data_IF_435746243504
#
_entry.id   IF_435746243504
#
_cell.length_a   1.000
_cell.length_b   1.000
_cell.length_c   1.000
_cell.angle_alpha   90.00
_cell.angle_beta   90.00
_cell.angle_gamma   90.00
#
_symmetry.space_group_name_H-M   'P 1'
#
loop_
_entity.id
_entity.type
_entity.pdbx_description
1 polymer ?
#
# COMPACT_ATOMS: atom_id res chain seq x y z
N UNK A 1 3.40 42.46 -7.04
CA UNK A 1 4.00 42.17 -5.56
C UNK A 1 3.17 41.28 -4.93
N UNK A 2 3.70 40.12 -4.57
CA UNK A 2 3.16 38.74 -4.71
C UNK A 2 3.03 38.32 -2.24
N UNK A 3 2.37 37.86 -2.33
CA UNK A 3 2.44 37.24 -0.87
C UNK A 3 1.42 35.93 -0.78
N UNK A 4 2.24 35.41 -1.18
CA UNK A 4 1.98 33.82 -1.36
C UNK A 4 2.80 33.14 -0.09
N UNK A 5 2.75 33.77 1.47
CA UNK A 5 3.16 33.02 2.53
C UNK A 5 2.21 31.77 2.83
N UNK A 6 2.93 30.43 2.41
CA UNK A 6 1.55 29.12 3.23
C UNK A 6 1.70 29.60 4.95
N UNK A 7 0.70 29.46 5.19
CA UNK A 7 0.29 29.19 6.87
C UNK A 7 0.92 28.39 7.30
N UNK A 8 1.84 28.16 8.15
CA UNK A 8 2.64 27.18 9.21
C UNK A 8 1.66 25.87 9.73
N UNK A 9 -0.03 26.28 9.93
CA UNK A 9 -0.97 26.40 10.71
C UNK A 9 -0.76 26.51 12.38
N UNK A 10 -1.27 26.23 13.78
CA UNK A 10 -1.17 26.32 14.94
C UNK A 10 0.02 25.29 15.53
N UNK A 11 1.01 26.25 16.19
CA UNK A 11 2.27 25.49 16.96
C UNK A 11 1.53 24.56 17.67
N UNK A 12 2.07 23.14 18.35
CA UNK A 12 1.40 22.27 19.49
C UNK A 12 1.16 23.08 20.45
N UNK A 13 0.09 22.47 21.21
CA UNK A 13 -0.66 23.09 22.54
C UNK A 13 -1.45 24.46 22.21
N UNK A 14 -1.73 24.69 20.66
CA UNK A 14 -3.19 25.95 20.65
C UNK A 14 -4.18 25.53 20.20
N UNK A 15 -5.47 24.76 21.02
CA UNK A 15 -6.75 24.13 21.22
C UNK A 15 -6.77 24.78 19.38
N UNK A 16 -7.43 23.44 18.74
CA UNK A 16 -8.43 24.14 17.65
C UNK A 16 -9.58 24.76 17.78
N UNK A 17 -10.32 24.68 19.06
CA UNK A 17 -11.32 25.11 19.79
C UNK A 17 -10.78 26.02 20.78
N UNK A 18 -11.61 27.32 20.54
CA UNK A 18 -11.22 28.88 21.57
C UNK A 18 -12.14 28.36 22.65
N UNK A 19 -11.34 28.90 23.80
CA UNK A 19 -12.32 28.64 25.51
C UNK A 19 -13.63 28.92 25.40
N UNK A 20 -13.99 29.77 24.64
CA UNK A 20 -15.27 30.59 25.03
C UNK A 20 -16.89 29.39 24.15
N UNK A 21 -16.23 28.12 23.71
CA UNK A 21 -17.19 27.18 22.56
C UNK A 21 -17.63 26.18 23.73
N UNK A 22 -18.81 26.18 24.51
CA UNK A 22 -18.77 25.19 25.20
C UNK A 22 -18.53 23.60 24.89
N UNK A 23 -18.16 22.50 25.61
CA UNK A 23 -17.85 21.60 25.27
C UNK A 23 -19.20 20.68 25.05
N UNK A 24 -19.41 20.20 23.80
CA UNK A 24 -20.10 19.11 23.42
C UNK A 24 -21.18 18.56 24.99
N UNK A 25 -21.85 18.23 25.05
CA UNK A 25 -22.99 17.79 25.88
C UNK A 25 -23.11 16.48 25.73
N UNK A 26 -22.33 15.15 26.54
CA UNK A 26 -22.72 13.68 26.05
C UNK A 26 -23.88 13.53 26.72
N UNK A 27 -25.16 12.91 25.78
CA UNK A 27 -25.65 11.83 27.16
C UNK A 27 -25.68 11.00 28.02
N UNK A 28 -26.14 10.98 29.27
CA UNK A 28 -26.17 9.87 30.07
C UNK A 28 -26.21 8.97 29.50
N UNK A 29 -25.67 7.67 29.98
CA UNK A 29 -25.66 6.08 29.36
C UNK A 29 -24.80 5.23 28.68
N UNK A 30 -24.45 4.91 30.55
CA UNK A 30 -23.00 4.46 30.35
C UNK A 30 -23.19 2.71 29.81
N UNK A 31 -21.73 1.96 28.98
CA UNK A 31 -21.65 0.72 29.03
C UNK A 31 -20.07 1.38 29.18
N UNK A 32 -19.90 0.39 30.18
CA UNK A 32 -18.74 0.49 30.75
C UNK A 32 -16.94 0.31 30.22
N UNK A 33 -15.84 0.55 30.50
CA UNK A 33 -14.88 0.80 29.62
C UNK A 33 -14.49 -0.49 29.26
N UNK A 34 -14.68 -0.56 27.71
CA UNK A 34 -13.48 -1.23 27.65
C UNK A 34 -12.06 -0.87 27.60
N UNK A 35 -11.08 -2.05 27.93
CA UNK A 35 -10.17 -2.25 28.58
C UNK A 35 -8.97 -1.10 28.11
N UNK A 36 -8.17 0.02 28.89
CA UNK A 36 -7.76 0.92 28.14
C UNK A 36 -6.90 0.68 26.42
N UNK A 37 -8.09 1.36 25.81
CA UNK A 37 -7.36 1.00 24.50
C UNK A 37 -5.67 2.24 24.22
N UNK A 38 -4.99 1.80 24.19
CA UNK A 38 -3.54 2.14 24.73
C UNK A 38 -3.52 3.61 23.00
N UNK A 39 -3.39 3.98 23.95
CA UNK A 39 -3.55 5.90 23.06
C UNK A 39 -2.49 5.24 22.14
N UNK A 40 -3.17 5.61 20.95
CA UNK A 40 -1.91 5.15 19.58
C UNK A 40 -0.25 6.12 20.22
N UNK A 41 0.17 5.60 20.20
CA UNK A 41 1.72 5.84 20.28
C UNK A 41 1.99 6.85 19.74
N UNK A 42 2.09 8.50 19.87
CA UNK A 42 2.48 9.54 19.55
C UNK A 42 3.37 9.34 18.31
N UNK A 43 3.75 9.14 16.76
CA UNK A 43 4.53 8.80 16.67
C UNK A 43 5.37 10.23 16.23
N UNK A 44 6.61 10.00 16.54
CA UNK A 44 7.85 10.42 16.85
C UNK A 44 8.28 11.67 15.93
N UNK A 45 7.92 13.20 16.60
CA UNK A 45 8.44 14.01 15.80
C UNK A 45 9.92 13.90 14.79
N UNK A 46 9.35 14.14 13.19
CA UNK A 46 10.02 13.96 12.09
C UNK A 46 10.50 12.75 11.84
N UNK A 47 9.72 11.77 11.90
CA UNK A 47 10.38 10.22 11.72
C UNK A 47 10.99 9.82 10.54
N UNK A 48 10.55 10.29 9.48
CA UNK A 48 10.86 10.47 8.40
C UNK A 48 12.02 10.82 7.88
N UNK A 49 12.34 11.72 8.92
CA UNK A 49 14.16 12.57 8.69
C UNK A 49 15.27 11.76 7.88
N UNK A 50 15.56 10.89 8.74
CA UNK A 50 17.02 10.40 8.11
C UNK A 50 16.67 9.53 6.69
N UNK A 51 15.63 9.01 6.25
CA UNK A 51 15.32 8.61 5.24
C UNK A 51 15.23 9.72 3.77
N UNK A 52 14.64 10.78 4.50
CA UNK A 52 14.31 11.94 3.34
C UNK A 52 15.73 12.37 3.26
N UNK A 53 16.63 12.71 4.08
CA UNK A 53 18.26 13.14 3.55
C UNK A 53 19.07 11.94 2.69
N UNK A 54 18.76 10.88 3.45
CA UNK A 54 19.56 10.07 2.36
C UNK A 54 18.66 9.68 0.74
N UNK A 55 17.46 9.60 0.54
CA UNK A 55 17.00 9.69 -0.23
C UNK A 55 16.87 11.40 -0.88
N UNK A 56 17.31 12.23 -0.20
CA UNK A 56 17.62 13.38 -1.23
C UNK A 56 19.08 13.23 -1.98
N UNK A 57 20.37 12.23 -1.44
CA UNK A 57 21.29 12.15 -1.65
C UNK A 57 21.34 11.43 -2.73
N UNK A 58 20.42 10.27 -2.49
CA UNK A 58 20.20 9.44 -3.70
C UNK A 58 19.58 10.15 -4.87
N UNK A 59 18.64 10.85 -4.68
CA UNK A 59 17.94 11.65 -5.78
C UNK A 59 18.90 12.26 -6.42
N UNK A 60 20.30 13.03 -6.04
CA UNK A 60 21.21 13.82 -6.33
C UNK A 60 22.15 12.78 -7.11
N UNK A 61 22.57 12.00 -6.31
CA UNK A 61 23.88 10.78 -6.78
C UNK A 61 23.30 9.76 -7.91
N UNK A 62 22.56 9.21 -7.32
CA UNK A 62 21.63 7.97 -7.91
C UNK A 62 22.14 6.97 -7.40
N UNK A 63 23.33 7.15 -6.24
CA UNK A 63 23.64 5.32 -5.32
C UNK A 63 22.88 4.83 -4.85
N UNK A 64 22.30 3.58 -5.17
CA UNK A 64 21.78 2.40 -5.04
C UNK A 64 22.23 2.53 -3.31
N UNK A 65 23.21 2.85 -2.68
CA UNK A 65 23.35 2.76 -1.37
C UNK A 65 22.74 3.55 -0.67
N UNK A 66 22.87 4.80 -0.99
CA UNK A 66 21.73 5.62 -0.15
C UNK A 66 20.17 5.49 -0.69
N UNK A 67 20.12 5.28 -1.77
CA UNK A 67 18.49 4.29 -1.85
C UNK A 67 18.44 3.05 -0.94
N UNK A 68 19.25 2.14 -0.37
CA UNK A 68 18.44 1.39 0.14
C UNK A 68 18.82 1.76 1.42
N UNK A 69 19.39 2.56 2.03
CA UNK A 69 19.89 3.44 3.50
C UNK A 69 18.68 3.83 3.69
N UNK A 70 17.87 4.75 2.57
CA UNK A 70 17.10 5.80 2.64
C UNK A 70 15.46 4.79 3.18
N UNK A 71 15.38 3.52 2.54
CA UNK A 71 14.37 2.71 2.77
C UNK A 71 14.71 1.84 3.97
N UNK A 72 16.47 1.92 4.41
CA UNK A 72 16.39 0.90 5.66
C UNK A 72 15.78 2.30 6.94
N UNK A 73 15.95 3.58 6.67
CA UNK A 73 15.60 4.30 7.60
C UNK A 73 13.90 4.40 8.07
N UNK A 74 13.08 4.42 6.21
CA UNK A 74 11.76 4.23 5.99
C UNK A 74 11.39 3.64 7.18
N UNK A 75 11.73 2.23 7.04
CA UNK A 75 11.20 1.03 7.96
C UNK A 75 11.49 0.86 9.13
N UNK A 76 13.18 1.18 9.66
CA UNK A 76 13.58 1.06 10.94
C UNK A 76 12.40 1.99 12.06
N UNK A 77 13.09 3.31 11.54
CA UNK A 77 13.04 4.62 12.26
C UNK A 77 11.85 4.99 11.92
N UNK A 78 11.01 5.24 11.00
CA UNK A 78 10.16 5.76 9.88
C UNK A 78 8.88 4.92 10.51
N UNK A 79 8.56 3.76 10.20
CA UNK A 79 7.64 2.99 10.66
C UNK A 79 7.57 2.19 12.19
N UNK A 80 9.22 2.53 12.54
CA UNK A 80 9.18 1.70 14.12
C UNK A 80 9.87 -0.25 13.78
N UNK A 81 10.47 -0.20 12.69
CA UNK A 81 11.01 -1.94 12.50
C UNK A 81 9.89 -2.08 11.69
N UNK A 82 10.10 -3.42 11.36
CA UNK A 82 9.91 -4.69 10.45
C UNK A 82 8.31 -4.70 10.52
N UNK A 83 8.85 -5.36 12.14
CA UNK A 83 7.35 -5.75 12.69
C UNK A 83 5.98 -4.78 12.87
N UNK A 84 6.71 -3.36 13.22
CA UNK A 84 5.65 -2.53 13.21
C UNK A 84 4.90 -2.36 11.96
N UNK A 85 6.10 -2.28 10.56
CA UNK A 85 5.92 -1.96 9.31
C UNK A 85 4.51 -3.21 8.93
N UNK A 86 5.09 -3.74 9.13
CA UNK A 86 4.20 -5.53 8.48
C UNK A 86 2.68 -5.34 8.68
N UNK A 87 2.56 -4.67 10.72
CA UNK A 87 1.22 -4.62 11.64
C UNK A 87 0.76 -3.45 10.70
N UNK A 88 1.23 -1.82 9.93
CA UNK A 88 0.58 -1.25 9.64
C UNK A 88 0.28 -1.42 8.28
N UNK A 89 1.05 -1.91 7.50
CA UNK A 89 0.61 -2.56 6.16
C UNK A 89 -0.67 -3.72 6.15
N UNK A 90 -0.68 -4.22 7.39
CA UNK A 90 -2.42 -5.61 7.64
C UNK A 90 -3.33 -5.45 7.03
N UNK A 91 -3.76 -4.11 6.13
CA UNK A 91 -4.96 -3.26 5.28
C UNK A 91 -4.40 -3.94 3.86
N UNK A 92 -3.29 -3.98 3.83
CA UNK A 92 -3.02 -4.06 2.49
C UNK A 92 -2.80 -5.92 2.39
N UNK A 93 -2.35 -6.66 3.27
CA UNK A 93 -2.62 -8.40 3.36
C UNK A 93 -4.60 -8.32 3.16
N UNK A 94 -5.25 -7.87 3.66
CA UNK A 94 -6.89 -7.80 3.72
C UNK A 94 -7.31 -7.69 2.35
N UNK A 95 -6.43 -6.87 1.97
CA UNK A 95 -7.34 -6.31 0.21
C UNK A 95 -6.99 -6.95 -0.60
N UNK A 96 -5.37 -7.71 -0.24
CA UNK A 96 -4.70 -8.60 -1.57
C UNK A 96 -5.74 -10.22 -0.71
N UNK A 97 -5.98 -10.42 0.04
CA UNK A 97 -7.19 -11.59 0.27
C UNK A 97 -8.57 -11.40 -0.14
N UNK A 98 -9.15 -10.03 0.04
CA UNK A 98 -10.11 -9.93 -1.06
C UNK A 98 -9.84 -9.78 -2.70
N UNK A 99 -8.89 -9.36 -2.55
CA UNK A 99 -8.47 -9.66 -4.55
C UNK A 99 -8.05 -11.22 -4.77
N UNK A 100 -7.76 -12.17 -4.05
CA UNK A 100 -7.43 -13.41 -4.26
C UNK A 100 -8.73 -13.95 -4.49
N UNK A 101 -9.55 -13.54 -3.91
CA UNK A 101 -11.48 -13.84 -3.47
C UNK A 101 -11.95 -13.29 -4.80
N UNK A 102 -11.73 -12.33 -4.76
CA UNK A 102 -12.39 -11.80 -6.08
C UNK A 102 -12.64 -12.30 -7.40
N UNK A 103 -10.77 -12.45 -7.65
CA UNK A 103 -10.37 -13.08 -9.05
C UNK A 103 -10.60 -14.78 -8.92
N UNK A 104 -10.88 -15.76 -8.09
CA UNK A 104 -10.91 -16.76 -7.59
C UNK A 104 -12.58 -16.81 -8.10
N UNK A 105 -13.61 -16.08 -7.10
CA UNK A 105 -15.11 -16.13 -7.69
C UNK A 105 -15.19 -15.97 -8.97
N UNK A 106 -15.07 -15.25 -9.39
CA UNK A 106 -15.06 -14.63 -11.22
C UNK A 106 -14.80 -16.23 -11.97
N UNK A 107 -13.98 -16.81 -11.69
CA UNK A 107 -12.88 -18.07 -12.84
C UNK A 107 -13.88 -19.18 -11.60
N UNK A 108 -14.77 -19.66 -10.67
CA UNK A 108 -15.37 -20.13 -10.90
C UNK A 108 -16.98 -20.21 -11.32
N UNK A 109 -17.45 -20.94 -11.94
CA UNK A 109 -19.11 -21.04 -12.34
C UNK A 109 -19.80 -21.17 -11.18
N UNK A 110 -19.40 -20.92 -10.24
CA UNK A 110 -20.09 -20.36 -9.02
C UNK A 110 -20.71 -18.37 -9.01
N UNK A 111 -22.02 -18.66 -9.67
CA UNK A 111 -22.90 -17.69 -9.74
C UNK A 111 -22.02 -16.29 -8.50
N UNK A 112 -21.19 -15.31 -9.14
CA UNK A 112 -20.87 -14.34 -8.15
C UNK A 112 -22.61 -14.25 -7.90
N UNK A 113 -23.11 -14.01 -6.41
CA UNK A 113 -24.67 -13.42 -6.25
C UNK A 113 -25.19 -12.86 -7.12
N UNK A 114 -26.35 -13.23 -8.10
CA UNK A 114 -26.94 -12.50 -9.28
C UNK A 114 -26.60 -10.71 -9.15
N UNK A 115 -26.50 -9.87 -9.88
CA UNK A 115 -26.38 -8.49 -9.52
C UNK A 115 -24.92 -8.27 -8.65
N UNK A 116 -24.12 -9.08 -8.72
CA UNK A 116 -22.82 -8.68 -8.47
C UNK A 116 -21.87 -7.69 -9.27
N UNK A 117 -20.82 -6.52 -8.88
CA UNK A 117 -20.38 -6.54 -9.96
C UNK A 117 -19.49 -7.15 -10.59
N UNK A 118 -18.99 -8.41 -10.34
CA UNK A 118 -18.63 -9.42 -10.44
C UNK A 118 -19.20 -10.56 -11.09
N UNK A 119 -20.41 -10.09 -11.78
CA UNK A 119 -20.89 -11.04 -12.46
C UNK A 119 -20.73 -11.47 -13.56
N UNK A 120 -19.99 -12.19 -13.93
CA UNK A 120 -19.57 -12.90 -15.53
C UNK A 120 -20.69 -12.71 -16.67
N UNK A 121 -21.65 -12.82 -16.51
CA UNK A 121 -22.84 -13.04 -17.28
C UNK A 121 -22.42 -11.39 -17.75
N UNK A 122 -22.44 -10.07 -17.04
CA UNK A 122 -22.55 -9.15 -17.07
C UNK A 122 -20.78 -8.33 -17.74
N UNK A 123 -20.21 -9.42 -17.11
CA UNK A 123 -18.83 -8.57 -17.69
C UNK A 123 -18.16 -8.91 -19.04
N UNK A 124 -19.00 -9.97 -19.16
CA UNK A 124 -18.61 -10.45 -20.76
C UNK A 124 -18.71 -9.56 -21.77
N UNK A 125 -18.17 -9.38 -22.63
CA UNK A 125 -17.40 -8.48 -23.55
C UNK A 125 -17.19 -7.56 -22.82
N UNK A 126 -17.38 -7.07 -21.98
CA UNK A 126 -16.79 -6.01 -21.41
C UNK A 126 -14.96 -5.80 -21.98
N UNK A 127 -14.33 -4.42 -21.84
CA UNK A 127 -13.04 -4.25 -21.61
C UNK A 127 -12.37 -4.45 -20.68
N UNK A 128 -10.72 -4.85 -20.93
CA UNK A 128 -10.08 -5.33 -19.83
C UNK A 128 -10.21 -4.20 -18.76
N UNK A 129 -10.17 -2.64 -18.96
CA UNK A 129 -10.09 -1.82 -18.16
C UNK A 129 -11.53 -1.59 -17.74
N UNK A 130 -12.84 -2.01 -18.08
CA UNK A 130 -14.12 -1.67 -17.28
C UNK A 130 -14.05 -2.83 -16.60
N UNK A 131 -13.57 -4.26 -16.52
CA UNK A 131 -13.01 -5.53 -15.33
C UNK A 131 -12.27 -5.30 -14.42
N UNK A 132 -11.13 -4.51 -14.91
CA UNK A 132 -10.21 -4.22 -13.67
C UNK A 132 -11.06 -3.14 -13.04
N UNK A 133 -11.92 -1.58 -13.23
CA UNK A 133 -12.28 -1.51 -12.43
C UNK A 133 -13.51 -2.23 -11.44
N UNK A 134 -14.30 -3.08 -12.29
CA UNK A 134 -15.30 -3.77 -11.46
C UNK A 134 -14.63 -4.58 -10.60
N UNK A 135 -13.53 -5.13 -10.59
CA UNK A 135 -12.79 -5.47 -9.48
C UNK A 135 -11.99 -4.73 -8.39
N UNK A 136 -11.72 -3.72 -8.86
CA UNK A 136 -11.31 -2.75 -8.07
C UNK A 136 -12.28 -2.13 -6.59
N UNK A 137 -13.60 -1.77 -7.73
CA UNK A 137 -14.35 -1.55 -6.70
C UNK A 137 -15.30 -2.31 -5.96
N UNK A 138 -15.37 -4.03 -5.99
CA UNK A 138 -15.90 -4.77 -5.21
C UNK A 138 -14.52 -4.80 -4.20
N UNK A 139 -13.39 -5.08 -4.19
CA UNK A 139 -11.86 -5.35 -3.49
C UNK A 139 -11.95 -4.36 -2.73
N UNK A 140 -11.74 -2.76 -3.59
CA UNK A 140 -11.57 -1.69 -2.25
C UNK A 140 -12.38 -0.50 -2.65
N UNK A 141 -13.49 -0.51 -1.88
CA UNK A 141 -14.55 0.72 -2.37
C UNK A 141 -14.13 2.12 -1.90
N UNK A 142 -14.55 3.35 -2.57
CA UNK A 142 -14.26 4.26 -2.24
C UNK A 142 -14.68 4.73 -1.09
N UNK A 143 -13.96 5.36 -0.41
CA UNK A 143 -13.81 5.87 1.41
C UNK A 143 -13.39 7.59 1.26
N UNK A 144 -13.16 8.22 0.20
CA UNK A 144 -12.64 9.39 -0.44
C UNK A 144 -11.25 9.70 0.77
N UNK A 145 -10.43 8.24 1.45
CA UNK A 145 -9.03 8.53 1.79
C UNK A 145 -8.44 8.38 0.55
N UNK A 146 -6.84 9.03 0.84
CA UNK A 146 -5.86 9.06 0.19
C UNK A 146 -5.06 7.50 0.00
N UNK A 147 -5.30 6.68 1.44
CA UNK A 147 -4.69 5.84 1.22
C UNK A 147 -5.50 4.67 0.63
N UNK A 148 -7.43 4.62 0.72
CA UNK A 148 -7.93 4.17 -0.02
C UNK A 148 -7.61 4.34 -1.91
N UNK A 149 -7.74 5.26 -2.18
CA UNK A 149 -7.50 5.78 -3.78
C UNK A 149 -5.91 5.30 -4.15
N UNK A 150 -4.85 5.24 -3.33
CA UNK A 150 -3.56 4.42 -3.64
C UNK A 150 -4.05 2.86 -3.84
N UNK A 151 -4.45 2.49 -2.95
CA UNK A 151 -5.00 1.21 -2.91
C UNK A 151 -5.58 0.76 -4.05
N UNK A 152 -6.71 1.53 -4.61
CA UNK A 152 -7.39 0.93 -5.72
C UNK A 152 -6.72 1.17 -7.08
N UNK A 153 -5.70 2.04 -7.19
CA UNK A 153 -4.65 2.07 -8.57
C UNK A 153 -3.60 1.15 -8.31
N UNK A 154 -3.01 0.63 -7.05
CA UNK A 154 -2.02 -0.65 -6.84
C UNK A 154 -2.71 -1.70 -7.60
N UNK A 155 -4.03 -1.70 -7.22
CA UNK A 155 -4.83 -3.35 -7.67
C UNK A 155 -4.74 -2.96 -9.30
N UNK A 156 -4.79 -1.65 -10.11
CA UNK A 156 -5.33 -1.33 -11.60
C UNK A 156 -3.70 -1.59 -11.85
N UNK A 157 -2.76 -0.92 -11.52
CA UNK A 157 -1.40 -1.23 -12.25
C UNK A 157 -1.09 -2.93 -11.94
N UNK A 158 -1.61 -3.50 -10.62
CA UNK A 158 -1.11 -5.08 -10.96
C UNK A 158 -1.46 -5.96 -11.86
N UNK A 159 -2.88 -5.48 -11.89
CA UNK A 159 -3.51 -6.43 -12.91
C UNK A 159 -3.21 -5.93 -14.67
N UNK A 160 -2.75 -4.66 -14.42
CA UNK A 160 -2.55 -4.20 -16.20
C UNK A 160 -1.10 -4.80 -16.14
N UNK A 161 -0.19 -4.87 -14.93
CA UNK A 161 1.50 -5.95 -15.52
C UNK A 161 1.38 -7.24 -15.55
N UNK A 162 0.15 -7.93 -15.15
CA UNK A 162 -0.16 -8.82 -15.52
C UNK A 162 -0.67 -9.36 -16.76
N UNK A 163 -1.50 -8.37 -17.37
CA UNK A 163 -1.79 -8.60 -18.77
C UNK A 163 -0.59 -8.33 -19.38
N UNK A 164 0.54 -7.19 -19.06
CA UNK A 164 1.56 -7.29 -20.00
C UNK A 164 2.40 -8.79 -20.14
N UNK A 165 2.60 -9.11 -18.58
CA UNK A 165 3.43 -10.36 -18.55
C UNK A 165 2.14 -11.82 -18.82
N UNK A 166 1.34 -11.46 -19.23
CA UNK A 166 0.51 -12.63 -19.72
C UNK A 166 -0.71 -12.01 -20.77
N UNK A 167 -0.18 -11.85 -21.96
CA UNK A 167 -1.25 -11.10 -23.28
C UNK A 167 -2.36 -11.70 -23.51
N UNK A 168 -2.62 -13.30 -22.97
CA UNK A 168 -3.66 -13.84 -23.15
C UNK A 168 -4.11 -14.25 -22.59
N UNK A 169 -4.11 -13.56 -20.93
CA UNK A 169 -4.71 -13.49 -19.92
C UNK A 169 -6.04 -13.36 -19.74
N UNK A 170 -6.86 -14.10 -19.54
CA UNK A 170 -8.60 -13.67 -19.23
C UNK A 170 -8.99 -13.35 -17.41
N UNK A 171 -9.08 -11.93 -17.72
CA UNK A 171 -9.54 -11.54 -16.09
C UNK A 171 -10.57 -12.55 -15.68
N UNK A 172 -11.27 -12.89 -15.94
CA UNK A 172 -12.57 -13.37 -15.37
C UNK A 172 -12.41 -15.34 -15.46
N UNK A 173 -11.25 -15.54 -16.09
CA UNK A 173 -10.63 -17.07 -15.89
C UNK A 173 -9.23 -17.25 -15.52
N UNK A 174 -8.62 -16.81 -14.66
CA UNK A 174 -6.68 -16.71 -14.22
C UNK A 174 -6.70 -17.92 -13.79
N UNK A 175 -5.64 -18.34 -14.13
CA UNK A 175 -5.04 -19.37 -13.47
C UNK A 175 -4.32 -19.05 -11.97
N UNK A 176 -4.11 -19.84 -11.50
CA UNK A 176 -3.57 -20.04 -9.72
C UNK A 176 -2.30 -19.10 -10.07
N UNK A 177 -1.53 -19.27 -10.94
CA UNK A 177 -0.21 -18.53 -11.02
C UNK A 177 -0.42 -17.75 -11.17
N UNK A 178 -1.07 -17.43 -12.08
CA UNK A 178 -1.43 -15.38 -12.45
C UNK A 178 -2.60 -14.80 -11.80
N UNK A 179 -3.00 -15.65 -10.35
CA UNK A 179 -3.78 -14.90 -9.57
C UNK A 179 -2.60 -14.31 -8.45
N UNK A 180 -1.95 -15.31 -8.15
CA UNK A 180 -0.83 -15.38 -7.06
C UNK A 180 0.12 -13.95 -7.51
N UNK A 181 0.59 -13.75 -9.37
CA UNK A 181 1.11 -13.22 -9.77
C UNK A 181 0.67 -11.20 -9.27
N UNK A 182 -1.02 -11.45 -9.97
CA UNK A 182 -1.73 -10.25 -9.05
C UNK A 182 -1.31 -9.49 -7.84
N UNK A 183 -1.56 -11.15 -6.93
CA UNK A 183 -1.59 -10.47 -5.25
C UNK A 183 0.17 -9.73 -5.17
N UNK A 184 0.90 -10.86 -5.69
CA UNK A 184 2.26 -10.43 -5.27
C UNK A 184 3.06 -8.83 -6.16
N UNK A 185 2.04 -8.61 -7.06
CA UNK A 185 2.13 -7.34 -7.97
C UNK A 185 1.67 -5.99 -7.43
N UNK A 186 0.20 -6.44 -6.52
CA UNK A 186 -0.24 -5.69 -5.85
C UNK A 186 0.29 -5.27 -4.36
N UNK A 187 0.58 -5.92 -3.51
CA UNK A 187 1.47 -5.69 -2.71
C UNK A 187 3.22 -5.06 -2.87
N UNK A 188 3.29 -5.11 -3.86
CA UNK A 188 4.64 -4.22 -4.22
C UNK A 188 4.00 -2.90 -4.87
N UNK A 189 3.24 -2.70 -5.19
CA UNK A 189 2.50 -1.39 -5.27
C UNK A 189 1.83 -0.56 -4.73
N UNK A 190 1.44 -1.14 -3.28
CA UNK A 190 0.89 -0.63 -2.16
C UNK A 190 2.02 -0.25 -1.58
N UNK A 191 3.12 -0.88 -1.13
CA UNK A 191 4.25 -0.31 -0.32
C UNK A 191 4.94 1.01 -1.07
N UNK A 192 5.01 0.79 -2.53
CA UNK A 192 5.32 1.54 -2.98
C UNK A 192 4.87 3.18 -3.00
N UNK A 193 3.64 2.55 -2.95
CA UNK A 193 2.31 3.86 -2.74
C UNK A 193 2.57 4.64 -1.91
N UNK A 194 2.44 4.20 -0.64
CA UNK A 194 2.56 4.56 0.62
C UNK A 194 4.23 5.50 0.92
N UNK A 195 5.45 4.30 0.27
CA UNK A 195 6.71 5.14 0.56
C UNK A 195 6.44 6.92 -0.53
N UNK A 196 6.09 6.39 -1.64
CA UNK A 196 6.06 7.66 -2.08
C UNK A 196 5.23 8.90 -1.33
N UNK A 197 4.22 8.46 -0.86
CA UNK A 197 3.32 9.39 -0.21
C UNK A 197 3.91 10.12 1.15
N UNK A 198 4.75 9.00 1.70
CA UNK A 198 5.52 9.38 2.74
C UNK A 198 7.31 10.15 2.84
N UNK A 199 7.56 9.96 1.49
CA UNK A 199 9.02 10.57 1.42
C UNK A 199 9.24 10.92 0.14
N UNK A 200 8.28 10.69 -0.83
CA UNK A 200 8.88 10.57 -1.92
C UNK A 200 9.02 12.00 -2.59
N UNK A 201 8.47 12.98 -1.47
CA UNK A 201 8.71 14.30 -2.25
C UNK A 201 10.04 14.74 -1.98
N UNK A 202 10.67 13.83 -1.06
CA UNK A 202 12.01 14.04 -0.64
C UNK A 202 12.73 14.08 -1.91
N UNK A 203 12.99 13.01 -2.56
CA UNK A 203 13.34 12.52 -4.09
C UNK A 203 13.05 13.82 -5.24
N UNK A 204 11.47 14.30 -5.56
CA UNK A 204 11.45 14.97 -6.67
C UNK A 204 12.00 16.51 -6.24
N UNK A 205 12.10 16.94 -4.56
CA UNK A 205 12.66 18.48 -4.89
C UNK A 205 13.95 18.38 -4.49
N UNK A 206 15.12 17.15 -4.70
CA UNK A 206 16.24 17.12 -4.61
C UNK A 206 17.11 16.68 -6.02
N UNK A 207 16.25 15.84 -6.83
CA UNK A 207 16.93 15.60 -8.39
C UNK A 207 16.87 16.15 -8.83
N UNK A 208 17.79 16.56 -9.82
CA UNK A 208 18.67 17.17 -10.80
C UNK A 208 17.45 17.67 -11.71
N UNK A 209 16.31 17.08 -12.18
CA UNK A 209 15.39 16.97 -13.20
C UNK A 209 14.48 16.18 -12.95
N UNK A 210 13.18 16.59 -13.51
CA UNK A 210 11.91 15.81 -13.26
C UNK A 210 12.53 14.52 -13.75
N UNK A 211 12.84 14.51 -15.13
CA UNK A 211 13.13 13.14 -15.67
C UNK A 211 14.07 12.34 -15.11
N UNK A 212 14.95 12.94 -14.09
CA UNK A 212 15.96 12.18 -13.13
C UNK A 212 15.06 11.98 -11.93
N UNK A 213 13.68 12.50 -11.02
CA UNK A 213 13.16 12.47 -10.29
C UNK A 213 12.28 11.11 -10.37
N UNK A 214 11.62 10.97 -12.32
CA UNK A 214 10.88 9.88 -12.20
C UNK A 214 11.58 8.75 -12.73
N UNK A 215 12.66 8.51 -12.78
CA UNK A 215 14.23 7.92 -12.82
C UNK A 215 14.08 6.54 -11.85
N UNK A 216 14.81 8.04 -10.97
CA UNK A 216 14.69 7.65 -9.07
C UNK A 216 13.33 6.47 -8.74
N UNK A 217 12.08 7.33 -8.75
CA UNK A 217 11.38 6.97 -8.17
C UNK A 217 10.96 5.50 -8.94
N UNK A 218 11.41 5.25 -10.27
CA UNK A 218 10.93 4.27 -10.89
C UNK A 218 11.84 2.84 -10.21
N UNK A 219 13.19 3.30 -10.28
CA UNK A 219 14.24 2.18 -9.40
C UNK A 219 13.59 1.95 -7.99
N UNK A 220 12.99 2.96 -7.60
CA UNK A 220 12.78 2.49 -6.14
C UNK A 220 10.95 1.34 -6.07
N UNK A 221 10.92 1.40 -7.10
CA UNK A 221 9.52 0.92 -7.32
C UNK A 221 10.08 0.14 -7.67
N UNK A 222 10.61 -0.52 -8.50
CA UNK A 222 10.92 -2.13 -8.82
C UNK A 222 11.83 -2.77 -7.99
N UNK A 223 13.00 -2.16 -7.12
CA UNK A 223 13.35 -2.54 -5.81
C UNK A 223 12.60 -3.26 -4.77
N UNK A 224 11.02 -1.98 -4.93
CA UNK A 224 10.64 -2.87 -3.44
C UNK A 224 9.75 -3.67 -4.37
N UNK A 225 9.09 -3.69 -5.46
CA UNK A 225 8.67 -4.59 -6.32
C UNK A 225 9.31 -6.07 -5.99
N UNK A 226 10.68 -6.25 -6.29
CA UNK A 226 11.65 -7.24 -6.50
C UNK A 226 11.70 -7.66 -5.38
N UNK A 227 11.96 -7.17 -4.27
CA UNK A 227 12.41 -7.59 -2.96
C UNK A 227 10.60 -8.07 -2.46
N UNK A 228 9.60 -7.99 -2.53
CA UNK A 228 8.52 -8.30 -2.34
C UNK A 228 8.40 -9.51 -2.94
N UNK A 229 8.31 -9.98 -4.17
CA UNK A 229 8.66 -10.59 -4.96
C UNK A 229 8.99 -12.09 -4.99
N UNK A 230 11.09 -11.89 -4.06
CA UNK A 230 11.46 -13.05 -3.82
C UNK A 230 11.03 -13.52 -2.54
N UNK A 231 10.50 -12.35 -1.53
CA UNK A 231 9.81 -13.38 -0.52
C UNK A 231 8.84 -14.26 -0.54
N UNK A 232 7.70 -13.63 -1.36
CA UNK A 232 6.65 -13.86 -1.64
C UNK A 232 6.44 -15.38 -2.65
N UNK A 233 7.76 -15.95 -2.91
CA UNK A 233 7.84 -16.65 -3.79
C UNK A 233 8.58 -17.70 -2.85
N UNK A 234 9.38 -17.14 -1.95
CA UNK A 234 10.15 -18.54 -0.69
C UNK A 234 9.17 -18.53 0.09
N UNK A 235 8.13 -18.26 0.71
CA UNK A 235 7.40 -18.44 1.62
C UNK A 235 5.75 -19.24 1.03
N UNK A 236 5.77 -19.38 -0.19
CA UNK A 236 4.59 -19.81 -1.19
C UNK A 236 5.27 -21.77 -1.19
N UNK A 237 4.51 -22.54 -0.94
CA UNK A 237 4.89 -23.67 -1.14
C UNK A 237 3.95 -23.88 -1.94
N UNK A 238 4.34 -24.99 -3.56
CA UNK A 238 3.67 -25.54 -4.01
C UNK A 238 2.84 -26.76 -3.34
N UNK A 239 1.21 -26.66 -4.29
CA UNK A 239 0.21 -27.99 -3.92
C UNK A 239 -0.35 -27.46 -2.68
N UNK A 240 0.18 -26.40 -1.68
CA UNK A 240 -1.22 -25.94 -0.83
C UNK A 240 -2.33 -25.43 -1.29
N UNK A 241 -3.72 -25.58 -1.01
CA UNK A 241 -5.22 -25.08 -1.28
C UNK A 241 -5.14 -23.28 -0.96
N UNK A 242 -5.11 -22.54 -1.68
CA UNK A 242 -5.08 -21.56 -1.51
C UNK A 242 -6.31 -20.96 -1.05
N UNK A 243 -6.92 -20.45 0.07
CA UNK A 243 -7.87 -19.34 -0.20
C UNK A 243 -7.54 -18.10 0.49
N UNK A 244 -8.68 -16.94 0.32
CA UNK A 244 -8.71 -15.26 0.91
C UNK A 244 -7.86 -15.45 2.37
N UNK A 245 -8.02 -16.17 3.22
CA UNK A 245 -7.56 -16.10 4.25
C UNK A 245 -5.97 -16.49 4.35
N UNK A 246 -5.79 -17.82 3.46
CA UNK A 246 -4.56 -18.11 3.51
C UNK A 246 -3.41 -17.12 3.07
N UNK A 247 -3.94 -16.06 2.05
CA UNK A 247 -3.54 -15.51 1.39
C UNK A 247 -3.17 -14.07 2.02
N UNK A 248 -4.31 -13.83 3.06
CA UNK A 248 -3.54 -12.84 3.75
C UNK A 248 -2.66 -12.92 5.08
N UNK A 249 -2.18 -14.84 5.60
CA UNK A 249 -1.58 -14.64 6.05
C UNK A 249 -0.10 -15.00 5.52
N UNK A 250 -0.18 -15.80 4.55
CA UNK A 250 1.11 -15.13 3.01
C UNK A 250 1.61 -14.14 2.75
N UNK A 251 0.55 -13.40 2.72
CA UNK A 251 1.08 -11.10 2.51
C UNK A 251 1.28 -11.00 3.53
N UNK A 252 1.33 -11.45 4.91
CA UNK A 252 1.54 -10.72 6.67
C UNK A 252 2.71 -11.31 6.77
N UNK A 253 3.17 -12.48 6.75
CA UNK A 253 4.60 -13.38 6.34
C UNK A 253 5.57 -12.17 5.13
N UNK A 254 5.21 -12.56 4.28
CA UNK A 254 5.84 -11.36 3.22
C UNK A 254 6.07 -9.79 3.38
N UNK A 255 5.21 -9.22 3.78
CA UNK A 255 5.58 -8.13 4.19
C UNK A 255 6.71 -7.52 5.49
N UNK A 256 6.40 -8.73 6.48
CA UNK A 256 7.43 -8.40 7.56
C UNK A 256 9.18 -8.95 6.79
N UNK A 257 8.58 -10.38 6.45
CA UNK A 257 10.43 -10.85 5.71
C UNK A 257 10.75 -9.17 4.68
N UNK A 258 10.00 -8.54 3.89
CA UNK A 258 10.17 -7.52 2.72
C UNK A 258 10.79 -6.54 3.09
N UNK A 259 10.18 -6.30 4.89
CA UNK A 259 10.52 -4.94 5.75
C UNK A 259 11.76 -5.49 6.28
N UNK A 260 11.94 -6.77 7.05
CA UNK A 260 13.44 -6.75 7.36
C UNK A 260 14.31 -6.60 6.64
N UNK A 261 14.38 -6.91 5.36
CA UNK A 261 15.36 -6.58 4.18
C UNK A 261 15.67 -5.37 3.57
N UNK A 262 14.48 -4.60 4.34
CA UNK A 262 15.16 -3.14 4.02
C UNK A 262 15.91 -2.88 5.49
N UNK A 263 15.24 -2.88 6.19
CA UNK A 263 15.56 -2.56 7.71
C UNK A 263 17.08 -2.90 8.03
N UNK A 264 17.57 -4.08 7.67
CA UNK A 264 18.86 -4.49 7.26
C UNK A 264 19.73 -3.62 6.64
N UNK A 265 19.31 -2.73 5.88
CA UNK A 265 20.79 -1.88 5.27
C UNK A 265 20.85 -0.33 6.58
N UNK A 266 20.59 -0.97 7.78
CA UNK A 266 20.55 0.61 8.98
C UNK A 266 21.70 -0.30 9.97
N UNK A 267 22.22 -1.64 9.53
CA UNK A 267 23.20 -2.20 10.57
C UNK A 267 24.70 -1.74 10.09
#
# INVERSE_FOLDING_TARGET
>A
MGTSQASRGPSSGVPMVPPWVPDPILPDGQNAPNPPQQLPLIAPSGRFGPSRSSLGRYAQSGSSDDMRRGLGHYVGRGLGGASTAARRFGGTARTAGGLYGALSATASDRAAEQGSPLDPTLLRGRSASEVMDAVVEVVRPTDGTQDTEASRRSIKDALSELLNRFPNADLLNLSEDQRLFAIERYVGFDIYARFRLDVGKAIQDKAPSATAALARLKNIKEYIKEAVAREFRQLHSSGQSLNARHIVDLVNQTLYEAFHVFEDYNQ
#
